data_IF_116255140341
#
_entry.id   IF_116255140341
#
_cell.length_a   1.000
_cell.length_b   1.000
_cell.length_c   1.000
_cell.angle_alpha   90.00
_cell.angle_beta   90.00
_cell.angle_gamma   90.00
#
_symmetry.space_group_name_H-M   'P 1'
#
loop_
_entity.id
_entity.type
_entity.pdbx_description
1 polymer ?
#
# COMPACT_ATOMS: atom_id res chain seq x y z
N UNK A 1 -18.87 -6.22 1.09
CA UNK A 1 -18.90 -5.38 0.98
C UNK A 1 -18.27 -4.42 2.42
N UNK A 2 -17.85 -5.71 3.65
CA UNK A 2 -17.43 -5.05 4.29
C UNK A 2 -15.93 -4.58 4.26
N UNK A 3 -15.17 -3.53 4.72
CA UNK A 3 -13.97 -2.84 4.44
C UNK A 3 -13.94 -3.00 3.59
N UNK A 4 -14.50 -2.59 2.30
CA UNK A 4 -14.44 -2.25 1.14
C UNK A 4 -14.34 -0.60 1.22
N UNK A 5 -13.26 0.74 0.94
CA UNK A 5 -14.03 2.03 1.39
C UNK A 5 -14.28 2.51 0.08
N UNK A 6 -14.48 1.89 -1.13
CA UNK A 6 -14.82 2.86 -2.49
C UNK A 6 -13.42 3.70 -3.47
N UNK A 7 -13.69 3.95 -3.85
CA UNK A 7 -12.79 4.49 -5.29
C UNK A 7 -12.65 6.30 -4.79
N UNK A 8 -11.67 7.07 -5.28
CA UNK A 8 -11.59 8.22 -5.10
C UNK A 8 -11.59 8.85 -6.00
N UNK A 9 -11.88 10.07 -6.88
CA UNK A 9 -11.82 10.87 -8.22
C UNK A 9 -10.67 11.53 -8.17
N UNK A 10 -10.31 11.96 -6.95
CA UNK A 10 -8.90 12.41 -7.06
C UNK A 10 -7.82 11.65 -6.99
N UNK A 11 -7.06 11.49 -8.07
CA UNK A 11 -5.87 10.17 -8.08
C UNK A 11 -4.56 10.74 -7.08
N UNK A 12 -4.56 9.69 -6.37
CA UNK A 12 -3.45 9.70 -5.14
C UNK A 12 -3.70 9.98 -3.59
N UNK A 13 -5.18 10.56 -3.35
CA UNK A 13 -5.89 11.18 -2.54
C UNK A 13 -5.78 10.28 -1.10
N UNK A 14 -6.55 9.09 -1.50
CA UNK A 14 -6.78 7.75 -1.28
C UNK A 14 -5.29 6.96 -0.71
N UNK A 15 -4.36 7.27 -0.90
CA UNK A 15 -3.07 6.67 -0.32
C UNK A 15 -2.57 6.86 1.09
N UNK A 16 -2.61 8.52 1.57
CA UNK A 16 -2.75 8.73 2.80
C UNK A 16 -3.88 8.34 3.88
N UNK A 17 -5.05 8.30 3.12
CA UNK A 17 -6.11 7.61 3.68
C UNK A 17 -5.46 6.22 4.28
N UNK A 18 -5.29 5.53 3.55
CA UNK A 18 -5.03 3.81 3.32
C UNK A 18 -3.65 4.09 4.63
N UNK A 19 -2.63 4.89 4.45
CA UNK A 19 -1.68 4.87 5.76
C UNK A 19 -2.38 5.24 7.20
N UNK A 20 -3.68 6.05 6.91
CA UNK A 20 -4.23 6.38 8.14
C UNK A 20 -5.39 5.51 8.79
N UNK A 21 -6.07 5.02 7.77
CA UNK A 21 -6.53 3.52 8.36
C UNK A 21 -5.71 2.82 9.10
N UNK A 22 -4.26 2.05 8.34
CA UNK A 22 -3.27 1.34 9.04
C UNK A 22 -2.97 1.74 10.14
N UNK A 23 -2.59 2.91 10.45
CA UNK A 23 -1.74 3.66 11.79
C UNK A 23 -3.27 3.37 12.53
N UNK A 24 -4.59 3.86 11.78
CA UNK A 24 -5.70 3.60 13.54
C UNK A 24 -6.18 2.00 13.40
N UNK A 25 -5.95 0.93 12.56
CA UNK A 25 -5.83 -0.61 13.01
C UNK A 25 -4.50 -0.82 13.92
N UNK A 26 -3.37 -0.64 13.70
CA UNK A 26 -1.96 -0.43 14.51
C UNK A 26 -2.35 -0.12 15.96
N UNK A 27 -2.84 0.93 16.48
CA UNK A 27 -3.66 1.72 17.59
C UNK A 27 -4.27 1.34 18.24
N UNK A 28 -5.49 0.15 17.47
CA UNK A 28 -6.03 -0.68 18.23
C UNK A 28 -5.64 -2.36 17.90
N UNK A 29 -4.66 -2.42 17.99
CA UNK A 29 -3.94 -4.15 17.61
C UNK A 29 -4.90 -5.34 16.61
N UNK A 30 -5.51 -4.29 15.92
CA UNK A 30 -6.18 -5.12 14.83
C UNK A 30 -4.97 -6.02 14.15
N UNK A 31 -5.29 -7.27 14.11
CA UNK A 31 -4.78 -8.30 13.37
C UNK A 31 -5.41 -8.19 11.24
N UNK A 32 -4.74 -6.82 10.67
CA UNK A 32 -5.38 -6.81 9.75
C UNK A 32 -4.86 -6.07 9.09
N UNK A 33 -4.53 -5.60 7.53
CA UNK A 33 -3.91 -4.98 6.31
C UNK A 33 -4.35 -4.35 5.98
N UNK A 34 -3.88 -3.22 5.35
CA UNK A 34 -4.99 -2.16 4.32
C UNK A 34 -4.26 -2.53 2.55
N UNK A 35 -4.58 -2.82 2.24
CA UNK A 35 -4.66 -3.27 0.62
C UNK A 35 -4.95 -1.52 0.09
N UNK A 36 -4.23 -1.23 -0.61
CA UNK A 36 -4.71 0.18 -1.25
C UNK A 36 -3.62 -0.02 -2.96
N UNK A 37 -5.06 0.08 -3.76
CA UNK A 37 -4.96 -0.14 -5.38
C UNK A 37 -4.52 1.61 -5.75
N UNK A 38 -3.62 1.48 -6.75
CA UNK A 38 -3.83 3.19 -7.06
C UNK A 38 -2.71 2.48 -9.18
N UNK A 39 -2.99 3.45 -10.22
CA UNK A 39 -2.24 3.39 -11.47
C UNK A 39 -0.99 4.34 -11.31
N UNK A 40 -0.30 3.86 -12.21
CA UNK A 40 1.53 4.04 -12.53
C UNK A 40 1.34 5.69 -12.52
N UNK A 41 0.27 6.22 -13.17
CA UNK A 41 0.07 8.01 -12.92
C UNK A 41 0.44 8.82 -11.61
N UNK A 42 -0.69 7.99 -10.33
CA UNK A 42 -0.31 8.55 -9.07
C UNK A 42 0.57 8.38 -8.82
N UNK A 43 1.65 7.69 -9.51
CA UNK A 43 3.45 7.59 -8.78
C UNK A 43 4.16 8.56 -8.59
N UNK A 44 3.71 10.19 -9.31
CA UNK A 44 4.07 11.19 -9.69
C UNK A 44 3.58 12.09 -8.33
N UNK A 45 2.59 11.91 -7.89
CA UNK A 45 2.20 12.54 -6.94
C UNK A 45 3.38 12.59 -5.81
N UNK A 46 3.08 13.96 -4.93
CA UNK A 46 4.00 13.70 -3.66
C UNK A 46 3.41 12.93 -2.70
N UNK A 47 1.76 13.04 -2.88
CA UNK A 47 0.99 11.97 -1.59
C UNK A 47 1.93 10.20 -1.80
N UNK A 48 2.11 10.35 -3.26
CA UNK A 48 2.79 8.45 -2.78
C UNK A 48 4.17 8.39 -2.20
N UNK A 49 5.31 9.78 -2.08
CA UNK A 49 6.11 9.58 -1.80
C UNK A 49 6.10 9.68 -0.41
N UNK A 50 4.97 10.62 0.24
CA UNK A 50 4.93 10.81 1.57
C UNK A 50 3.92 9.15 2.20
N UNK A 51 3.39 8.85 1.53
CA UNK A 51 2.46 7.96 1.79
C UNK A 51 3.11 6.50 2.45
N UNK A 52 4.73 5.89 1.45
CA UNK A 52 5.62 5.26 1.85
C UNK A 52 6.40 5.43 2.53
N UNK A 53 6.95 6.59 3.08
CA UNK A 53 7.52 7.08 3.78
C UNK A 53 7.07 6.77 5.10
N UNK A 54 5.73 7.35 5.58
CA UNK A 54 4.76 7.00 6.84
C UNK A 54 4.55 5.52 6.77
N UNK A 55 4.12 4.60 5.90
CA UNK A 55 4.19 3.43 6.20
C UNK A 55 5.60 2.72 6.59
N UNK A 56 6.54 3.21 5.93
CA UNK A 56 7.86 2.49 6.35
C UNK A 56 7.83 3.14 7.65
N UNK A 57 8.38 4.48 7.98
CA UNK A 57 9.00 4.69 8.83
C UNK A 57 8.19 4.49 10.36
N UNK A 58 6.75 4.02 10.56
CA UNK A 58 6.48 3.76 11.59
C UNK A 58 5.84 2.24 11.71
N UNK A 59 6.50 1.62 10.32
CA UNK A 59 5.78 -0.15 9.99
C UNK A 59 4.54 -0.12 10.17
N UNK A 60 3.64 0.60 9.13
CA UNK A 60 2.31 0.14 9.25
C UNK A 60 2.00 -1.07 8.53
N UNK A 61 0.95 -1.55 8.85
CA UNK A 61 0.05 -3.01 7.71
C UNK A 61 -0.38 -2.25 6.59
N UNK A 62 0.54 -1.75 6.06
CA UNK A 62 -0.12 -1.31 3.96
C UNK A 62 0.24 -2.50 3.30
N UNK A 63 0.19 -2.79 2.05
CA UNK A 63 0.04 -3.01 0.86
C UNK A 63 -0.14 -2.17 -0.02
N UNK A 64 1.26 -1.65 -1.22
CA UNK A 64 0.35 -0.99 -2.08
C UNK A 64 0.83 -1.67 -3.36
N UNK A 65 -0.56 -1.46 -4.19
CA UNK A 65 -0.60 -1.76 -5.29
C UNK A 65 -0.78 -1.66 -6.42
N UNK A 66 0.59 -1.32 -7.05
CA UNK A 66 0.62 -0.21 -8.30
C UNK A 66 0.01 -1.09 -9.55
N UNK A 67 -1.40 -0.57 -9.87
CA UNK A 67 -2.01 -1.25 -11.79
C UNK A 67 -1.23 -0.29 -12.63
N UNK A 68 -0.09 -0.98 -12.95
CA UNK A 68 0.87 -0.31 -14.56
C UNK A 68 0.48 -0.79 -15.65
N UNK A 69 -0.26 -0.03 -15.99
CA UNK A 69 -1.26 -0.29 -17.48
C UNK A 69 -0.48 0.06 -18.54
N UNK A 70 0.85 0.99 -18.28
CA UNK A 70 1.60 1.36 -19.18
C UNK A 70 1.02 3.03 -19.79
N UNK A 71 0.08 3.52 -19.02
CA UNK A 71 -0.80 5.06 -19.61
C UNK A 71 -1.30 5.53 -18.36
N UNK A 72 -1.01 6.37 -18.06
CA UNK A 72 -1.65 7.81 -17.54
C UNK A 72 -2.88 8.82 -18.25
N UNK A 73 -4.10 8.52 -18.11
CA UNK A 73 -4.86 8.81 -18.81
C UNK A 73 -4.45 8.78 -20.56
N UNK A 74 -4.00 9.76 -21.34
CA UNK A 74 -3.46 9.12 -22.39
C UNK A 74 -2.18 9.11 -22.65
N UNK A 75 -1.30 9.23 -21.79
CA UNK A 75 0.13 9.54 -21.81
C UNK A 75 0.73 8.77 -21.46
N UNK A 76 1.66 7.61 -22.49
CA UNK A 76 2.71 6.77 -22.32
C UNK A 76 3.55 6.72 -20.95
N UNK A 77 3.63 5.11 -20.48
CA UNK A 77 4.78 5.46 -19.28
C UNK A 77 6.15 6.25 -19.04
N UNK A 78 6.40 5.37 -20.39
CA UNK A 78 8.05 6.70 -20.71
C UNK A 78 7.95 8.08 -20.88
N UNK A 79 6.97 8.76 -21.06
CA UNK A 79 6.81 10.22 -21.66
C UNK A 79 6.28 10.78 -19.97
N UNK A 80 5.95 10.52 -19.10
CA UNK A 80 5.46 11.14 -18.09
C UNK A 80 6.22 10.03 -16.52
N UNK A 81 6.88 9.17 -17.02
CA UNK A 81 7.63 9.16 -16.03
C UNK A 81 8.94 8.74 -15.98
N UNK A 82 10.16 9.15 -14.95
CA UNK A 82 11.53 8.98 -15.31
C UNK A 82 11.85 7.64 -14.99
N UNK A 83 11.21 6.88 -14.06
CA UNK A 83 11.42 5.57 -13.36
C UNK A 83 10.28 5.06 -14.01
N UNK A 84 10.24 3.80 -14.85
CA UNK A 84 9.13 3.29 -15.90
C UNK A 84 8.90 1.72 -14.75
N UNK A 85 10.15 1.12 -14.65
CA UNK A 85 10.11 -0.01 -13.29
C UNK A 85 9.84 0.60 -12.13
N UNK A 86 7.97 0.72 -11.59
CA UNK A 86 7.47 1.67 -10.83
C UNK A 86 8.17 1.49 -9.50
N UNK A 87 7.89 -0.14 -9.26
CA UNK A 87 7.93 -0.82 -8.29
C UNK A 87 9.78 -0.48 -7.69
N UNK A 88 10.29 -0.01 -8.08
CA UNK A 88 11.51 0.67 -8.21
C UNK A 88 11.07 1.54 -7.02
N UNK A 89 10.31 2.83 -7.49
CA UNK A 89 10.70 3.97 -6.89
C UNK A 89 10.23 3.84 -5.15
N UNK A 90 9.72 2.20 -4.63
CA UNK A 90 9.38 2.18 -3.21
C UNK A 90 11.19 1.76 -2.67
N UNK A 91 12.01 1.97 -3.05
CA UNK A 91 13.25 1.51 -3.13
C UNK A 91 13.97 3.17 -1.78
N UNK A 92 13.85 3.81 -2.37
CA UNK A 92 14.22 5.14 -1.53
C UNK A 92 13.68 5.45 -0.07
N UNK A 93 12.77 4.31 0.05
CA UNK A 93 12.14 3.82 1.70
C UNK A 93 12.20 2.47 2.10
N UNK A 94 13.73 1.64 1.54
CA UNK A 94 13.99 0.48 1.74
C UNK A 94 12.87 -0.35 1.83
N UNK A 95 11.86 -0.04 1.38
CA UNK A 95 10.61 -1.16 1.27
C UNK A 95 10.90 -2.17 0.35
N UNK A 96 10.08 -3.30 0.80
CA UNK A 96 10.19 -4.62 -0.25
C UNK A 96 9.09 -4.58 -1.12
N UNK A 97 9.65 -4.04 -2.66
CA UNK A 97 8.87 -4.61 -3.29
C UNK A 97 9.06 -5.50 -4.44
N UNK A 98 8.40 -6.22 -5.57
CA UNK A 98 8.31 -6.49 -6.74
C UNK A 98 7.26 -6.54 -7.92
N UNK A 99 8.22 -6.79 -9.09
CA UNK A 99 6.97 -6.87 -10.45
C UNK A 99 6.56 -7.94 -10.60
N UNK A 100 4.63 -8.00 -10.65
CA UNK A 100 3.84 -9.22 -10.63
C UNK A 100 3.36 -9.08 -11.78
N UNK A 101 3.20 -10.39 -12.44
CA UNK A 101 2.36 -10.44 -13.92
C UNK A 101 0.92 -10.06 -13.26
N UNK A 102 0.30 -8.99 -13.70
CA UNK A 102 -1.12 -8.68 -13.32
C UNK A 102 -2.27 -9.39 -14.47
N UNK A 103 -1.58 -10.51 -15.26
CA UNK A 103 -2.66 -10.85 -16.30
C UNK A 103 -2.63 -12.61 -15.56
N UNK A 104 -2.23 -13.06 -14.67
CA UNK A 104 -1.87 -14.44 -14.32
C UNK A 104 -2.59 -14.08 -12.83
N UNK A 105 -3.59 -14.54 -12.84
CA UNK A 105 -4.54 -14.18 -11.55
C UNK A 105 -4.07 -15.41 -10.91
N UNK A 106 -2.72 -16.59 -10.42
CA UNK A 106 -2.40 -17.49 -9.30
C UNK A 106 -0.81 -16.96 -8.84
N UNK A 107 -0.62 -16.32 -10.33
CA UNK A 107 0.83 -15.21 -9.50
C UNK A 107 0.45 -14.20 -8.74
N UNK A 108 -0.74 -13.35 -9.17
CA UNK A 108 -1.31 -12.32 -8.27
C UNK A 108 -1.22 -12.68 -7.19
N UNK A 109 -2.63 -13.93 -6.88
CA UNK A 109 -2.74 -14.12 -5.73
C UNK A 109 -1.32 -14.54 -4.87
N UNK A 110 -0.47 -15.42 -5.47
CA UNK A 110 0.95 -15.90 -4.62
C UNK A 110 1.41 -14.49 -4.28
N UNK A 111 1.59 -13.23 -5.13
CA UNK A 111 2.04 -11.78 -4.28
C UNK A 111 1.74 -11.68 -3.20
N UNK A 112 -0.12 -11.59 -3.43
CA UNK A 112 -0.45 -10.91 -2.21
C UNK A 112 -0.01 -11.59 -0.91
N UNK A 113 -0.50 -12.72 -0.73
CA UNK A 113 -0.05 -13.82 0.19
C UNK A 113 1.32 -13.40 0.66
N UNK A 114 2.06 -13.62 -0.18
CA UNK A 114 4.03 -13.34 0.30
C UNK A 114 3.86 -11.84 1.04
N UNK A 115 2.88 -10.96 0.49
CA UNK A 115 3.03 -9.60 0.62
C UNK A 115 2.36 -9.68 2.34
N UNK A 116 1.31 -10.21 2.73
CA UNK A 116 0.98 -10.04 3.61
C UNK A 116 1.25 -10.59 4.67
N UNK A 117 1.80 -12.24 4.16
CA UNK A 117 2.98 -12.27 5.14
C UNK A 117 4.67 -11.62 5.66
N UNK A 118 4.77 -10.94 4.82
CA UNK A 118 6.15 -10.07 4.85
C UNK A 118 5.95 -8.96 6.09
N UNK A 119 4.25 -8.56 6.39
CA UNK A 119 4.74 -8.08 7.38
C UNK A 119 4.98 -8.19 9.10
N UNK A 120 5.93 -6.99 9.42
CA UNK A 120 6.39 -7.43 10.60
C UNK A 120 4.93 -7.58 11.68
N UNK A 121 5.30 -8.65 12.59
CA UNK A 121 4.41 -8.86 13.54
C UNK A 121 4.33 -7.77 14.52
N UNK A 122 3.60 -7.13 15.04
CA UNK A 122 3.77 -6.14 15.87
C UNK A 122 3.89 -7.20 17.08
N UNK A 123 4.81 -6.52 18.33
CA UNK A 123 5.43 -6.96 19.19
C UNK A 123 3.60 -7.99 20.29
N UNK A 124 3.92 -9.08 20.14
CA UNK A 124 2.85 -9.51 21.16
C UNK A 124 2.22 -9.14 22.33
N UNK A 125 1.37 -8.52 22.76
CA UNK A 125 0.98 -7.71 24.45
C UNK A 125 1.67 -8.26 25.54
N UNK A 126 3.02 -8.01 26.17
CA UNK A 126 3.37 -8.54 27.33
C UNK A 126 2.39 -7.97 28.55
N UNK A 127 1.51 -6.47 28.28
CA UNK A 127 0.66 -5.79 29.07
C UNK A 127 -0.76 -5.84 29.49
N UNK A 128 -1.31 -5.81 29.97
CA UNK A 128 -3.05 -5.83 30.34
C UNK A 128 -3.94 -5.56 29.39
N UNK A 129 -4.87 -6.96 29.09
CA UNK A 129 -5.68 -6.19 28.25
C UNK A 129 -6.40 -4.93 28.87
N UNK A 130 -6.71 -4.38 27.83
CA UNK A 130 -7.47 -3.29 27.73
C UNK A 130 -9.08 -3.63 27.70
N UNK A 131 -9.41 -3.23 29.38
CA UNK A 131 -10.82 -3.59 29.44
C UNK A 131 -11.92 -2.85 28.41
N UNK A 132 -12.93 -3.57 28.02
CA UNK A 132 -14.10 -3.27 27.06
C UNK A 132 -14.37 -1.52 27.91
N UNK A 133 -14.60 -0.68 26.99
CA UNK A 133 -15.30 0.68 27.81
C UNK A 133 -16.93 0.49 27.03
N UNK A 134 -17.44 0.43 28.45
CA UNK A 134 -19.01 0.34 28.39
C UNK A 134 -19.86 1.60 27.74
#
# INVERSE_FOLDING_TARGET
SKNFWGGDAIVGSHLPLAVGVALGMKMQRRDSVVMVFFGDGATNGGEFYESLNFAQLWKLPVIFVCENNLYAMGTPLEVHSSVTEIYRKACAFDMKAERVDGNDVLVMRDAALRAEAAREPDPVPTGPARKPTQ
#
